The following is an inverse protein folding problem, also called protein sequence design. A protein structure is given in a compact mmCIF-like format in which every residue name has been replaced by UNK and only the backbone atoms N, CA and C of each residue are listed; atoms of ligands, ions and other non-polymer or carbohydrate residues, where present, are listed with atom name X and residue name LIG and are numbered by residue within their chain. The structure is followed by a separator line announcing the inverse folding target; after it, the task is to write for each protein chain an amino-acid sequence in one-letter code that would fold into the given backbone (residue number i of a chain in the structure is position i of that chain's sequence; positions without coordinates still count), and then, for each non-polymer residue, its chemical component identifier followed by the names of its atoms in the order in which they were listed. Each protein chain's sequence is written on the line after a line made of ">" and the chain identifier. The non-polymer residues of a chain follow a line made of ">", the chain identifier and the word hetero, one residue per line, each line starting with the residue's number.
data_IF_589960195629
#
_entry.id   IF_589960195629
#
_cell.length_a   1.000
_cell.length_b   1.000
_cell.length_c   1.000
_cell.angle_alpha   90.00
_cell.angle_beta   90.00
_cell.angle_gamma   90.00
#
_symmetry.space_group_name_H-M   'P 1'
#
loop_
_entity.id
_entity.type
_entity.pdbx_description
1 polymer ?
#
# COMPACT_ATOMS: atom_id res chain seq x y z
N UNK A 1 -17.54 -51.46 42.49
CA UNK A 1 -18.58 -50.05 43.06
C UNK A 1 -17.22 -49.82 44.15
N UNK A 2 -16.73 -48.42 44.35
CA UNK A 2 -17.24 -47.21 43.50
C UNK A 2 -15.98 -46.58 43.80
N UNK A 3 -15.52 -45.80 43.11
CA UNK A 3 -15.08 -44.70 42.40
C UNK A 3 -14.56 -43.31 43.60
N UNK A 4 -12.72 -43.39 43.73
CA UNK A 4 -12.62 -41.81 44.21
C UNK A 4 -12.40 -41.18 43.04
N UNK A 5 -13.28 -40.08 42.86
CA UNK A 5 -12.59 -38.76 41.89
C UNK A 5 -12.37 -37.52 42.33
N UNK A 6 -11.05 -37.51 42.12
CA UNK A 6 -10.29 -36.35 42.05
C UNK A 6 -10.84 -35.36 41.68
N UNK A 7 -10.96 -34.48 42.37
CA UNK A 7 -10.95 -32.82 42.19
C UNK A 7 -9.45 -32.40 41.55
N UNK A 8 -9.43 -32.32 40.02
CA UNK A 8 -8.56 -31.75 39.24
C UNK A 8 -9.23 -30.64 38.44
N UNK A 9 -9.85 -29.89 38.48
CA UNK A 9 -10.35 -28.99 37.16
C UNK A 9 -9.17 -28.42 36.48
N UNK A 10 -8.51 -28.61 35.69
CA UNK A 10 -8.04 -27.74 34.45
C UNK A 10 -9.03 -26.67 33.34
N UNK A 11 -8.41 -25.21 34.39
CA UNK A 11 -8.99 -24.62 33.23
C UNK A 11 -8.00 -23.85 32.67
N UNK A 12 -8.53 -24.94 31.34
CA UNK A 12 -7.61 -24.47 29.60
C UNK A 12 -8.52 -23.09 29.76
N UNK A 13 -7.54 -22.43 29.81
CA UNK A 13 -8.35 -20.62 28.72
C UNK A 13 -8.54 -21.05 27.51
N UNK A 14 -9.84 -21.32 27.35
CA UNK A 14 -10.06 -21.34 26.30
C UNK A 14 -10.11 -19.89 25.69
N UNK A 15 -9.21 -19.41 24.72
CA UNK A 15 -9.11 -18.04 24.25
C UNK A 15 -10.68 -17.64 23.30
N UNK A 16 -11.57 -17.05 23.36
CA UNK A 16 -12.28 -16.66 22.49
C UNK A 16 -12.17 -16.57 21.35
N UNK A 17 -12.56 -17.65 19.80
CA UNK A 17 -12.03 -16.93 18.76
C UNK A 17 -11.91 -16.32 18.16
N UNK A 18 -12.82 -15.02 18.61
CA UNK A 18 -12.55 -13.57 18.24
C UNK A 18 -11.32 -12.57 19.21
N UNK A 19 -11.08 -13.28 20.34
CA UNK A 19 -9.64 -12.32 21.22
C UNK A 19 -8.77 -13.37 19.90
N UNK A 20 -8.27 -14.00 19.90
CA UNK A 20 -7.13 -14.79 18.94
C UNK A 20 -7.00 -14.13 17.69
N UNK A 21 -8.32 -13.66 16.81
CA UNK A 21 -8.82 -13.33 15.53
C UNK A 21 -8.01 -11.72 15.91
N UNK A 22 -8.08 -11.00 16.90
CA UNK A 22 -8.09 -9.97 17.41
C UNK A 22 -6.51 -9.93 17.86
N UNK A 23 -6.10 -10.73 18.08
CA UNK A 23 -4.39 -10.65 18.33
C UNK A 23 -3.60 -10.71 17.10
N UNK A 24 -4.18 -11.93 16.47
CA UNK A 24 -3.49 -12.10 15.14
C UNK A 24 -3.22 -10.86 14.14
N UNK A 25 -4.39 -10.36 14.34
CA UNK A 25 -4.57 -8.65 13.30
C UNK A 25 -3.33 -7.84 14.10
N UNK A 26 -3.84 -7.34 15.33
CA UNK A 26 -2.88 -6.49 16.00
C UNK A 26 -1.61 -7.10 15.68
N UNK A 27 -0.85 -8.31 15.81
CA UNK A 27 0.44 -8.74 15.17
C UNK A 27 0.96 -8.88 14.00
N UNK A 28 -0.04 -8.93 13.10
CA UNK A 28 0.30 -8.52 11.72
C UNK A 28 0.24 -7.16 11.05
N UNK A 29 -0.63 -6.06 11.72
CA UNK A 29 -0.65 -4.52 11.90
C UNK A 29 0.59 -4.13 11.87
N UNK A 30 1.00 -4.66 13.47
CA UNK A 30 2.47 -4.09 14.00
C UNK A 30 3.60 -4.65 13.38
N UNK A 31 3.71 -5.89 12.69
CA UNK A 31 4.40 -5.98 11.35
C UNK A 31 4.56 -5.61 10.33
N UNK A 32 3.44 -5.33 9.39
CA UNK A 32 3.26 -4.55 8.24
C UNK A 32 3.79 -2.94 8.84
N UNK A 33 3.80 -2.40 9.81
CA UNK A 33 4.53 -1.39 10.20
C UNK A 33 6.15 -1.18 10.94
N UNK A 34 6.48 -2.30 11.64
CA UNK A 34 8.13 -2.75 11.60
C UNK A 34 8.98 -3.09 10.67
N UNK A 35 7.83 -3.81 9.80
CA UNK A 35 8.34 -4.74 8.65
C UNK A 35 8.70 -3.59 7.55
N UNK A 36 8.02 -2.53 7.45
CA UNK A 36 8.73 -0.89 6.54
C UNK A 36 9.98 -0.94 7.34
N UNK A 37 10.24 -0.41 8.70
CA UNK A 37 11.42 0.03 9.43
C UNK A 37 13.03 -0.85 9.09
N UNK A 38 12.34 -2.28 9.23
CA UNK A 38 13.06 -3.55 9.44
C UNK A 38 13.69 -3.66 8.14
N UNK A 39 12.81 -3.83 6.42
CA UNK A 39 13.67 -3.44 5.28
C UNK A 39 14.19 -2.42 5.15
N UNK A 40 13.60 -1.34 5.53
CA UNK A 40 14.55 -0.04 5.32
C UNK A 40 15.58 -0.15 5.87
N UNK A 41 16.14 -0.69 7.02
CA UNK A 41 16.99 -0.54 7.91
C UNK A 41 18.48 -1.58 7.13
N UNK A 42 17.43 -2.63 6.44
CA UNK A 42 18.68 -3.68 6.34
C UNK A 42 19.49 -3.34 4.67
N UNK A 43 18.00 -2.36 3.74
CA UNK A 43 18.30 -2.13 2.65
C UNK A 43 18.93 -1.39 2.52
N UNK A 44 18.92 -0.09 3.30
CA UNK A 44 20.28 0.70 3.69
C UNK A 44 21.70 0.72 3.56
N UNK A 45 22.03 -0.30 4.00
CA UNK A 45 23.80 -0.83 3.67
C UNK A 45 23.84 -1.07 1.88
N UNK A 46 23.00 -1.35 1.14
CA UNK A 46 23.05 -1.67 -0.17
C UNK A 46 22.58 -0.58 -1.20
N UNK A 47 22.16 0.23 -0.71
CA UNK A 47 21.69 1.57 -1.14
C UNK A 47 22.25 1.79 -2.33
N UNK A 48 21.65 2.32 -3.59
CA UNK A 48 22.16 2.62 -5.26
C UNK A 48 23.73 1.54 -5.52
N UNK A 49 23.74 0.22 -4.60
CA UNK A 49 24.68 -0.68 -5.47
C UNK A 49 24.12 -0.78 -6.97
N UNK A 50 25.46 -0.82 -8.11
CA UNK A 50 24.92 -1.06 -9.44
C UNK A 50 24.82 -2.26 -9.66
N UNK A 51 24.56 -3.34 -8.82
CA UNK A 51 24.13 -5.04 -8.78
C UNK A 51 24.18 -5.28 -7.41
N UNK A 52 23.93 -7.00 -7.69
CA UNK A 52 24.01 -7.78 -6.06
C UNK A 52 25.06 -7.62 -5.18
N UNK A 53 24.94 -7.94 -4.09
CA UNK A 53 26.35 -8.00 -3.50
C UNK A 53 27.18 -9.52 -3.60
N UNK A 54 28.36 -9.59 -4.12
CA UNK A 54 28.69 -10.66 -4.31
C UNK A 54 29.47 -11.52 -3.30
N UNK A 55 29.86 -10.78 -2.06
CA UNK A 55 30.39 -10.96 -0.98
C UNK A 55 29.61 -12.16 0.15
N UNK A 56 30.13 -11.58 1.53
CA UNK A 56 29.58 -12.21 2.10
C UNK A 56 28.04 -11.39 2.23
N UNK A 57 26.52 -12.17 2.39
CA UNK A 57 25.52 -11.60 2.82
C UNK A 57 25.51 -10.74 3.64
N UNK A 58 24.89 -9.25 3.81
CA UNK A 58 24.69 -8.86 5.26
C UNK A 58 23.27 -9.30 5.23
N UNK A 59 23.72 -10.10 6.65
CA UNK A 59 22.03 -10.76 7.52
C UNK A 59 21.36 -9.82 8.26
N UNK A 60 22.02 -8.94 8.58
CA UNK A 60 21.46 -8.42 10.01
C UNK A 60 21.56 -6.52 9.37
N UNK A 61 20.74 -5.99 10.90
CA UNK A 61 20.89 -4.33 10.59
C UNK A 61 22.63 -4.00 11.20
N UNK A 62 23.35 -3.61 10.24
CA UNK A 62 24.38 -3.14 10.18
C UNK A 62 24.78 -1.46 10.11
N UNK A 63 23.82 -0.82 9.46
CA UNK A 63 24.12 0.30 9.19
C UNK A 63 24.86 0.84 7.97
N UNK A 64 25.67 1.80 7.48
CA UNK A 64 26.72 2.14 7.13
C UNK A 64 26.56 2.79 5.62
N UNK A 65 26.28 1.85 4.44
CA UNK A 65 25.87 2.15 3.34
C UNK A 65 26.17 3.82 2.91
N UNK A 66 25.60 4.07 1.90
CA UNK A 66 26.08 5.34 1.05
C UNK A 66 26.00 6.62 1.94
N UNK A 67 25.15 6.55 2.94
CA UNK A 67 25.23 7.76 3.79
C UNK A 67 25.16 7.68 4.88
N UNK A 68 26.05 6.35 5.33
CA UNK A 68 27.03 6.02 6.55
C UNK A 68 25.99 6.00 8.12
N UNK A 69 25.11 5.38 7.70
CA UNK A 69 23.56 5.29 9.07
C UNK A 69 24.02 4.76 9.93
N UNK A 70 24.03 5.00 11.28
CA UNK A 70 24.05 4.17 11.98
C UNK A 70 22.89 2.79 11.84
N UNK A 71 23.10 1.84 12.83
CA UNK A 71 22.65 0.74 12.80
C UNK A 71 21.08 0.93 13.26
N UNK A 72 19.84 0.65 12.85
CA UNK A 72 18.72 0.80 13.23
C UNK A 72 18.18 2.31 12.59
N UNK A 73 19.10 2.88 12.00
CA UNK A 73 18.44 4.12 11.83
C UNK A 73 17.36 4.49 10.48
N UNK A 74 16.81 5.15 10.47
CA UNK A 74 15.61 5.35 9.39
C UNK A 74 16.22 6.15 8.47
N UNK A 75 15.87 5.77 7.05
CA UNK A 75 15.93 7.09 6.06
C UNK A 75 14.41 7.43 5.47
N UNK A 76 14.39 8.09 4.50
CA UNK A 76 13.15 9.00 4.03
C UNK A 76 11.80 7.88 4.60
N UNK A 77 12.01 6.56 4.29
CA UNK A 77 11.04 5.54 3.74
C UNK A 77 10.41 5.61 4.94
N UNK A 78 11.00 5.06 5.97
CA UNK A 78 10.48 5.14 7.65
C UNK A 78 10.03 6.31 7.80
N UNK A 79 11.02 7.35 7.53
CA UNK A 79 10.63 8.75 8.36
C UNK A 79 9.28 9.40 7.80
N UNK A 80 9.31 9.08 6.35
CA UNK A 80 7.78 9.77 5.75
C UNK A 80 6.61 8.85 5.95
N UNK A 81 6.87 7.07 6.75
CA UNK A 81 5.87 6.60 6.77
C UNK A 81 5.63 6.96 8.19
N UNK A 82 6.30 6.99 9.52
CA UNK A 82 6.16 7.66 10.66
C UNK A 82 5.36 9.12 10.62
N UNK A 83 5.30 9.97 9.01
CA UNK A 83 4.08 11.23 8.92
C UNK A 83 3.13 10.68 9.21
N UNK A 84 3.18 9.52 8.16
CA UNK A 84 1.36 9.49 7.80
C UNK A 84 0.83 8.62 8.52
N UNK A 85 1.54 8.01 9.67
CA UNK A 85 1.38 7.27 10.90
C UNK A 85 0.88 8.17 11.96
N UNK A 86 2.09 8.69 12.16
CA UNK A 86 1.14 9.81 13.28
C UNK A 86 0.45 10.69 12.58
N UNK A 87 -0.04 11.44 11.69
CA UNK A 87 -1.38 12.22 10.92
C UNK A 87 -2.51 11.16 11.57
N UNK A 88 -2.77 10.19 10.85
CA UNK A 88 -3.65 9.15 11.69
C UNK A 88 -3.99 9.18 12.70
N UNK A 89 -3.77 8.76 13.46
CA UNK A 89 -2.98 8.72 15.33
C UNK A 89 -3.36 10.12 15.60
N UNK A 90 -3.55 11.18 14.74
CA UNK A 90 -3.49 12.91 15.19
C UNK A 90 -5.15 13.01 14.62
N UNK A 91 -5.34 12.76 13.83
CA UNK A 91 -6.91 13.18 13.11
C UNK A 91 -7.74 11.16 12.39
N UNK A 92 -8.19 10.82 13.61
CA UNK A 92 -9.47 9.45 13.67
C UNK A 92 -10.44 9.48 12.49
N UNK A 93 -10.69 10.39 12.34
CA UNK A 93 -12.26 10.74 12.06
C UNK A 93 -12.42 12.03 10.90
N UNK A 94 -11.44 12.68 10.26
CA UNK A 94 -10.84 13.80 9.32
C UNK A 94 -10.32 13.42 8.61
N UNK A 95 -10.51 12.64 7.74
CA UNK A 95 -9.05 12.32 6.52
C UNK A 95 -8.97 13.44 5.24
N UNK A 96 -9.38 14.52 5.41
CA UNK A 96 -9.03 15.42 4.82
C UNK A 96 -8.07 16.59 5.64
N UNK A 97 -8.59 16.44 6.96
CA UNK A 97 -7.35 17.16 8.31
C UNK A 97 -6.08 16.32 8.45
N UNK A 98 -6.45 15.28 8.37
CA UNK A 98 -5.35 13.73 8.11
C UNK A 98 -4.21 13.82 7.48
N UNK A 99 -4.97 14.44 5.69
CA UNK A 99 -3.83 14.35 4.69
C UNK A 99 -3.40 15.60 5.26
N UNK A 100 -3.49 16.76 5.23
CA UNK A 100 -3.37 17.67 5.30
C UNK A 100 -1.96 17.94 6.60
N UNK A 101 -1.98 17.22 7.90
CA UNK A 101 -1.14 16.63 8.79
C UNK A 101 -0.40 16.13 8.40
N UNK A 102 -0.12 15.18 7.59
CA UNK A 102 0.37 13.98 6.47
C UNK A 102 1.77 15.18 5.70
N UNK A 103 0.80 15.80 5.30
CA UNK A 103 1.90 16.87 4.49
C UNK A 103 2.70 17.63 4.83
N UNK A 104 2.15 18.55 6.36
CA UNK A 104 3.21 19.51 7.12
C UNK A 104 4.07 18.98 7.89
N UNK A 105 3.85 16.82 8.52
CA UNK A 105 4.84 16.72 8.80
C UNK A 105 6.18 15.91 7.48
N UNK A 106 5.60 16.11 6.87
CA UNK A 106 6.50 15.44 5.34
C UNK A 106 7.23 16.92 5.22
N UNK A 107 7.00 17.87 5.36
CA UNK A 107 7.54 19.32 4.83
C UNK A 107 8.73 19.85 6.29
N UNK A 108 8.11 19.14 7.20
CA UNK A 108 9.08 19.70 8.76
C UNK A 108 10.14 18.50 8.29
N UNK A 109 9.66 17.14 8.14
CA UNK A 109 10.75 16.47 8.02
C UNK A 109 11.88 16.92 6.66
N UNK A 110 11.12 17.42 5.86
CA UNK A 110 12.32 17.73 5.05
C UNK A 110 13.41 19.07 5.31
N UNK A 111 12.73 19.96 5.93
CA UNK A 111 13.35 21.05 6.28
C UNK A 111 14.27 21.01 7.50
N UNK A 112 14.29 19.84 8.05
CA UNK A 112 15.01 19.35 8.76
C UNK A 112 16.58 18.82 8.40
N UNK A 113 16.66 18.66 7.04
CA UNK A 113 17.66 18.48 6.41
C UNK A 113 18.25 17.05 5.98
N UNK A 114 17.24 16.12 5.70
CA UNK A 114 17.38 15.00 5.68
C UNK A 114 18.67 14.68 4.54
N UNK A 115 18.99 13.26 4.37
CA UNK A 115 20.25 13.24 3.53
C UNK A 115 20.06 12.42 2.08
N UNK A 116 18.99 11.94 2.26
CA UNK A 116 18.39 11.03 1.33
C UNK A 116 17.27 11.15 0.58
N UNK A 117 16.58 12.23 1.11
CA UNK A 117 15.15 12.98 0.40
C UNK A 117 15.25 12.89 -1.43
N UNK A 118 14.59 11.80 -2.04
CA UNK A 118 14.12 11.92 -3.18
C UNK A 118 13.94 13.33 -4.19
N UNK A 119 14.20 13.99 -5.17
CA UNK A 119 14.25 14.73 -6.22
C UNK A 119 13.11 15.19 -6.35
N UNK A 120 11.73 13.95 -6.22
CA UNK A 120 10.26 14.41 -6.58
C UNK A 120 9.70 14.41 -5.69
N UNK A 121 10.18 14.16 -4.37
CA UNK A 121 9.61 14.78 -2.67
C UNK A 121 10.53 16.07 -2.60
N UNK A 122 11.43 16.19 -2.52
CA UNK A 122 11.95 17.60 -2.24
C UNK A 122 11.31 18.64 -3.69
N UNK A 123 11.25 18.39 -4.86
CA UNK A 123 10.12 19.42 -5.55
C UNK A 123 8.97 19.64 -5.29
N UNK A 124 7.80 18.88 -4.65
CA UNK A 124 6.50 18.60 -4.46
C UNK A 124 5.99 19.40 -3.37
N UNK A 125 6.91 18.59 -2.06
CA UNK A 125 6.94 19.37 -0.37
C UNK A 125 7.46 21.28 -0.62
N UNK A 126 8.03 21.18 -1.29
CA UNK A 126 8.75 22.61 -1.55
C UNK A 126 7.37 23.65 -2.38
N UNK A 127 6.40 22.72 -3.19
CA UNK A 127 5.33 23.61 -3.35
C UNK A 127 4.02 23.49 -2.33
N UNK A 128 4.46 22.56 -1.71
CA UNK A 128 3.11 22.19 -0.56
C UNK A 128 3.84 23.50 0.36
N UNK A 129 4.83 23.83 1.12
CA UNK A 129 5.27 25.08 1.63
C UNK A 129 5.09 25.97 1.33
N UNK A 130 5.17 26.45 -0.13
CA UNK A 130 4.88 27.65 -0.92
C UNK A 130 3.12 27.64 -1.14
N UNK A 131 2.48 27.05 -0.30
CA UNK A 131 0.93 27.16 -0.28
C UNK A 131 0.29 26.71 -1.46
N UNK A 132 1.25 26.11 -2.33
CA UNK A 132 -0.05 25.18 -3.52
C UNK A 132 -0.68 24.01 -2.92
N UNK A 133 -1.97 24.10 -3.33
CA UNK A 133 -3.02 23.07 -2.82
C UNK A 133 -2.12 21.73 -3.09
N UNK A 134 -3.29 20.70 -1.97
CA UNK A 134 -2.40 19.56 -1.89
C UNK A 134 -2.63 18.64 -3.38
N UNK A 135 -4.10 18.78 -3.67
CA UNK A 135 -4.45 17.74 -4.64
C UNK A 135 -4.10 18.60 -6.26
N UNK A 136 -3.38 19.58 -6.24
CA UNK A 136 -2.12 20.29 -7.33
C UNK A 136 -0.63 20.12 -6.77
N UNK A 137 0.03 19.47 -6.05
CA UNK A 137 1.52 19.53 -5.60
C UNK A 137 2.30 17.99 -6.19
N UNK A 138 1.11 16.78 -6.21
CA UNK A 138 1.93 15.81 -6.99
C UNK A 138 2.52 15.82 -8.32
N UNK A 139 3.47 15.52 -8.24
CA UNK A 139 4.29 15.15 -9.77
C UNK A 139 3.51 14.51 -10.76
N UNK A 140 3.40 14.89 -11.64
CA UNK A 140 2.66 14.30 -13.17
C UNK A 140 3.24 14.49 -13.90
N UNK A 141 4.37 14.62 -14.25
CA UNK A 141 5.35 14.30 -15.37
C UNK A 141 6.31 13.18 -15.31
N UNK A 142 6.23 12.55 -16.97
CA UNK A 142 6.52 11.12 -17.33
C UNK A 142 7.45 10.16 -16.26
N UNK A 143 8.65 11.47 -16.33
CA UNK A 143 9.86 11.05 -15.67
C UNK A 143 9.76 11.38 -13.82
N UNK A 144 8.80 11.03 -13.85
CA UNK A 144 7.86 11.24 -11.99
C UNK A 144 7.45 10.30 -11.69
N UNK A 145 7.71 8.55 -12.08
CA UNK A 145 7.33 7.41 -12.05
C UNK A 145 7.68 6.91 -10.76
N UNK A 146 8.06 7.53 -9.56
CA UNK A 146 9.15 7.06 -8.88
C UNK A 146 8.64 6.93 -7.26
N UNK A 147 8.61 5.46 -6.90
CA UNK A 147 8.42 4.84 -5.68
C UNK A 147 8.21 5.77 -4.12
N UNK A 148 8.69 6.71 -4.43
CA UNK A 148 8.57 7.42 -3.10
C UNK A 148 7.03 7.36 -2.56
N UNK A 149 5.90 7.66 -3.00
CA UNK A 149 4.61 7.69 -2.71
C UNK A 149 4.44 6.23 -2.10
N UNK A 150 5.13 5.21 -2.58
CA UNK A 150 4.52 3.66 -2.37
C UNK A 150 5.21 3.34 -1.19
N UNK A 151 6.18 3.37 -0.92
CA UNK A 151 7.04 3.27 0.14
C UNK A 151 6.05 3.70 2.14
N UNK A 152 5.77 4.79 2.01
CA UNK A 152 5.52 5.30 3.00
C UNK A 152 3.47 5.22 2.94
N UNK A 153 2.97 4.48 2.01
CA UNK A 153 1.87 4.80 1.80
C UNK A 153 1.24 3.33 3.09
N UNK A 154 1.71 2.71 3.36
CA UNK A 154 1.52 1.12 4.02
C UNK A 154 0.17 1.49 5.24
N UNK A 155 0.59 2.79 6.31
CA UNK A 155 -0.24 3.16 7.70
C UNK A 155 -1.52 3.33 7.02
N UNK A 156 -1.79 3.82 6.24
CA UNK A 156 -3.16 3.75 5.34
C UNK A 156 -4.21 2.18 5.70
N UNK A 157 -3.45 1.39 4.50
CA UNK A 157 -3.62 0.16 4.09
C UNK A 157 -3.98 -1.20 5.77
N UNK A 158 -3.03 -0.70 6.22
CA UNK A 158 -3.01 -0.89 7.98
C UNK A 158 -4.45 -0.97 8.87
N UNK A 159 -4.22 0.46 8.68
CA UNK A 159 -5.19 1.10 9.53
C UNK A 159 -6.77 1.16 8.75
N UNK A 160 -7.13 1.38 7.94
CA UNK A 160 -8.44 1.59 6.87
C UNK A 160 -9.16 -0.03 6.95
N UNK A 161 -10.62 0.08 7.33
CA UNK A 161 -11.00 -1.48 6.58
C UNK A 161 -12.05 -1.01 5.50
N UNK A 162 -12.60 -0.34 5.64
CA UNK A 162 -13.31 0.17 4.28
C UNK A 162 -12.64 0.24 2.67
N UNK A 163 -12.65 -0.80 2.41
CA UNK A 163 -12.11 -0.23 0.97
C UNK A 163 -12.28 1.10 -0.26
N UNK A 164 -13.39 1.55 0.15
CA UNK A 164 -13.59 2.75 -0.83
C UNK A 164 -13.13 3.87 -0.11
N UNK A 165 -13.07 3.79 1.54
CA UNK A 165 -12.78 4.83 1.87
C UNK A 165 -10.82 4.61 1.48
N UNK A 166 -10.78 3.74 2.33
CA UNK A 166 -8.98 3.35 2.10
C UNK A 166 -8.10 3.71 0.61
N UNK A 167 -8.89 3.11 -0.46
CA UNK A 167 -8.48 4.03 -1.95
C UNK A 167 -8.55 5.01 -2.45
N UNK A 168 -9.48 5.98 -1.63
CA UNK A 168 -9.61 7.63 -1.87
C UNK A 168 -8.63 7.88 -1.07
N UNK A 169 -8.80 7.38 0.43
CA UNK A 169 -7.24 8.13 1.35
C UNK A 169 -5.56 8.06 1.04
N UNK A 170 -5.93 6.47 0.57
CA UNK A 170 -4.09 6.20 -0.13
C UNK A 170 -3.97 7.11 -1.20
N UNK A 171 -4.83 7.32 -2.47
CA UNK A 171 -4.72 8.42 -3.84
C UNK A 171 -4.44 9.73 -3.21
N UNK A 172 -5.25 10.26 -1.65
CA UNK A 172 -5.14 11.26 -1.17
C UNK A 172 -3.67 11.65 -0.80
N UNK A 173 -2.89 10.90 -0.35
CA UNK A 173 -1.58 10.72 0.48
C UNK A 173 -0.84 10.66 -0.79
N UNK A 174 -1.02 9.75 -1.06
CA UNK A 174 0.37 8.93 -2.60
C UNK A 174 0.43 10.66 -3.49
N UNK A 175 -1.12 10.99 -3.44
CA UNK A 175 -0.85 12.49 -4.47
C UNK A 175 -0.64 13.70 -3.92
N UNK A 176 0.12 13.67 -2.62
CA UNK A 176 0.85 15.05 -2.29
C UNK A 176 1.86 15.28 -2.66
N UNK A 177 2.93 14.17 -3.25
CA UNK A 177 3.85 14.18 -4.03
C UNK A 177 4.20 13.79 -5.12
N UNK A 178 3.27 12.29 -5.57
CA UNK A 178 3.39 11.49 -6.93
C UNK A 178 2.00 11.89 -7.55
N UNK A 179 2.01 12.59 -8.35
CA UNK A 179 0.76 12.28 -8.90
C UNK A 179 0.28 11.77 -10.44
N UNK A 180 1.15 11.00 -10.89
CA UNK A 180 0.76 9.84 -12.05
C UNK A 180 -0.07 8.92 -11.49
N UNK A 181 -0.58 8.80 -12.35
CA UNK A 181 -1.75 7.40 -11.77
C UNK A 181 -1.17 6.19 -11.72
N UNK A 182 0.12 5.52 -12.64
CA UNK A 182 0.84 4.39 -12.33
C UNK A 182 1.32 4.68 -9.98
N UNK A 183 1.92 5.56 -9.91
CA UNK A 183 1.73 5.83 -8.97
C UNK A 183 1.00 5.66 -8.11
N UNK A 184 0.10 6.22 -8.17
CA UNK A 184 -1.08 6.40 -7.06
C UNK A 184 -2.19 4.66 -7.10
N UNK A 185 -2.67 4.31 -8.33
CA UNK A 185 -2.61 2.91 -8.45
C UNK A 185 -1.78 1.80 -7.93
N UNK A 186 -0.42 2.23 -8.24
CA UNK A 186 0.57 1.13 -7.22
C UNK A 186 0.36 1.10 -5.70
N UNK A 187 0.32 2.78 -5.15
CA UNK A 187 -0.03 2.80 -3.63
C UNK A 187 -1.32 2.27 -3.29
N UNK A 188 -2.32 1.86 -4.11
CA UNK A 188 -3.53 1.51 -3.94
C UNK A 188 -3.63 -0.18 -3.54
N UNK A 189 -2.95 -0.64 -4.83
CA UNK A 189 -2.71 -2.06 -4.83
C UNK A 189 -2.08 -2.61 -3.99
N UNK A 190 -0.96 -1.79 -3.20
CA UNK A 190 -0.08 -2.40 -2.25
C UNK A 190 -0.78 -2.57 -1.16
N UNK A 191 -1.99 -1.17 -0.89
CA UNK A 191 -3.02 -0.85 0.49
C UNK A 191 -3.60 -1.64 0.80
N UNK A 192 -4.49 -1.94 -0.70
CA UNK A 192 -5.48 -2.99 -0.61
C UNK A 192 -4.64 -4.37 -0.08
N UNK A 193 -3.80 -4.81 -0.62
CA UNK A 193 -3.24 -6.39 -0.19
C UNK A 193 -2.58 -6.19 1.39
N UNK A 194 -1.99 -5.16 2.05
CA UNK A 194 -1.97 -5.00 3.45
C UNK A 194 -3.09 -4.99 3.84
N UNK A 195 -4.37 -4.60 3.34
CA UNK A 195 -5.46 -4.62 3.99
C UNK A 195 -6.10 -5.89 4.09
N UNK A 196 -5.99 -6.69 3.18
CA UNK A 196 -6.12 -8.31 3.12
C UNK A 196 -5.56 -9.23 3.95
N UNK A 197 -4.27 -8.74 4.21
CA UNK A 197 -2.89 -9.63 4.82
C UNK A 197 -3.17 -9.50 6.24
N UNK A 198 -3.53 -8.09 6.72
CA UNK A 198 -3.70 -7.87 7.91
C UNK A 198 -4.88 -8.44 8.90
N UNK A 199 -6.03 -8.72 7.78
CA UNK A 199 -7.33 -9.51 7.69
C UNK A 199 -7.09 -11.01 7.76
N UNK A 200 -6.36 -11.60 7.21
CA UNK A 200 -6.02 -13.10 7.45
C UNK A 200 -5.94 -13.36 5.66
N UNK A 201 -6.22 -12.87 4.81
CA UNK A 201 -5.93 -13.58 3.67
C UNK A 201 -5.10 -14.23 3.27
N UNK A 202 -5.25 -15.25 2.40
CA UNK A 202 -4.11 -15.19 1.83
C UNK A 202 -2.90 -14.79 0.59
N UNK A 203 -1.58 -14.24 0.61
CA UNK A 203 -1.19 -13.56 0.11
C UNK A 203 -1.28 -13.51 -1.67
N UNK A 204 -1.50 -14.62 -2.38
CA UNK A 204 -1.73 -14.61 -3.72
C UNK A 204 -3.33 -14.27 -4.02
N UNK A 205 -4.11 -14.99 -3.46
CA UNK A 205 -6.43 -14.15 -3.24
C UNK A 205 -5.41 -12.65 -3.40
N UNK A 206 -5.28 -12.41 -2.00
CA UNK A 206 -4.95 -10.86 -1.75
C UNK A 206 -4.34 -9.98 -3.36
N UNK A 207 -2.94 -9.99 -3.64
CA UNK A 207 -2.61 -9.54 -4.80
C UNK A 207 -3.12 -9.58 -5.92
N UNK A 208 -4.28 -10.69 -6.22
CA UNK A 208 -5.03 -10.80 -7.51
C UNK A 208 -6.75 -10.20 -7.17
N UNK A 209 -6.69 -10.01 -6.03
CA UNK A 209 -8.03 -9.05 -5.72
C UNK A 209 -7.85 -8.20 -5.97
N UNK A 210 -6.74 -7.32 -5.87
CA UNK A 210 -6.30 -5.83 -5.13
C UNK A 210 -6.00 -5.36 -6.74
N UNK A 211 -5.62 -5.92 -7.63
CA UNK A 211 -5.31 -5.94 -9.44
C UNK A 211 -6.23 -6.44 -10.53
N UNK A 212 -7.74 -6.81 -9.77
CA UNK A 212 -9.05 -7.13 -10.23
C UNK A 212 -9.73 -6.21 -10.92
N UNK A 213 -9.72 -4.98 -10.29
CA UNK A 213 -10.72 -3.89 -10.18
C UNK A 213 -10.10 -2.88 -11.69
N UNK A 214 -10.80 -3.07 -13.06
CA UNK A 214 -10.13 -2.91 -14.34
C UNK A 214 -9.97 -1.19 -14.08
N UNK A 215 -10.59 -0.31 -13.08
CA UNK A 215 -9.90 0.79 -13.19
C UNK A 215 -8.15 0.91 -12.69
N UNK A 216 -7.75 0.17 -12.16
CA UNK A 216 -6.07 0.15 -12.28
C UNK A 216 -5.66 -0.04 -13.36
N UNK A 217 -4.65 1.08 -13.71
CA UNK A 217 -3.76 1.04 -14.81
C UNK A 217 -3.26 -0.66 -15.14
N UNK A 218 -3.78 -0.64 -16.57
CA UNK A 218 -2.93 -1.98 -17.26
C UNK A 218 -1.46 -2.47 -16.96
N UNK A 219 -0.72 -0.84 -17.19
CA UNK A 219 0.68 -1.07 -16.85
C UNK A 219 1.10 -1.59 -14.98
N UNK A 220 0.26 -1.28 -14.34
CA UNK A 220 0.39 -1.73 -12.32
C UNK A 220 -0.23 -3.21 -12.72
N UNK A 221 -1.21 -3.70 -13.61
CA UNK A 221 -1.96 -5.04 -13.46
C UNK A 221 -1.03 -5.84 -14.44
N UNK A 222 -0.46 -5.56 -14.86
CA UNK A 222 0.61 -6.45 -16.01
C UNK A 222 1.39 -6.82 -15.22
N UNK A 223 2.35 -5.88 -14.71
CA UNK A 223 3.74 -5.63 -13.48
C UNK A 223 3.41 -7.08 -12.42
N UNK A 224 2.39 -6.34 -12.00
CA UNK A 224 2.05 -7.58 -11.16
C UNK A 224 2.04 -9.06 -10.76
N UNK A 225 0.80 -9.28 -12.70
CA UNK A 225 0.92 -10.28 -12.75
C UNK A 225 1.73 -11.18 -13.39
N UNK A 226 2.95 -10.37 -14.04
CA UNK A 226 3.74 -10.85 -14.25
C UNK A 226 5.02 -11.83 -13.54
N UNK A 227 5.15 -11.10 -12.41
CA UNK A 227 5.47 -11.86 -10.70
C UNK A 227 4.76 -13.05 -10.40
N UNK A 228 3.55 -12.81 -10.39
CA UNK A 228 2.65 -13.91 -10.09
C UNK A 228 2.51 -15.15 -10.64
N UNK A 229 2.96 -14.89 -12.33
CA UNK A 229 2.79 -15.91 -13.41
C UNK A 229 4.50 -16.83 -12.82
N UNK A 230 5.47 -16.01 -12.94
CA UNK A 230 6.70 -16.22 -12.94
C UNK A 230 6.86 -16.73 -11.85
N UNK A 231 5.94 -16.69 -10.48
CA UNK A 231 6.35 -17.56 -9.17
C UNK A 231 7.19 -16.87 -8.26
N UNK A 232 7.69 -17.95 -7.37
CA UNK A 232 8.89 -17.44 -6.14
C UNK A 232 10.48 -17.94 -6.90
N UNK A 233 10.62 -18.52 -7.81
CA UNK A 233 11.62 -18.85 -8.57
C UNK A 233 12.95 -17.94 -9.13
N UNK A 234 14.23 -17.85 -8.66
CA UNK A 234 14.86 -16.75 -9.08
C UNK A 234 14.87 -15.53 -8.43
N UNK A 235 15.93 -14.35 -8.55
CA UNK A 235 16.51 -13.92 -7.34
C UNK A 235 15.23 -12.56 -7.59
N UNK A 236 15.39 -11.65 -6.64
CA UNK A 236 14.30 -10.78 -6.72
C UNK A 236 14.25 -9.74 -8.22
N UNK A 237 13.39 -9.11 -8.49
CA UNK A 237 13.44 -8.27 -9.90
C UNK A 237 13.48 -7.23 -9.29
N UNK A 238 15.01 -6.24 -8.96
CA UNK A 238 14.97 -5.19 -8.86
C UNK A 238 15.69 -4.42 -10.14
N UNK A 239 15.27 -3.25 -10.41
CA UNK A 239 16.06 -2.34 -10.92
C UNK A 239 17.18 -1.72 -10.72
N UNK A 240 18.00 -1.39 -11.80
CA UNK A 240 19.21 -0.39 -11.79
C UNK A 240 19.13 0.42 -12.25
N UNK A 241 20.42 1.64 -12.26
CA UNK A 241 20.64 2.44 -12.83
C UNK A 241 19.56 3.57 -12.99
N UNK A 242 18.94 3.86 -14.37
CA UNK A 242 17.79 5.30 -14.39
C UNK A 242 16.72 4.70 -13.86
N UNK A 243 16.70 3.21 -13.35
CA UNK A 243 15.10 2.81 -13.38
C UNK A 243 14.58 1.94 -11.80
N UNK A 244 16.30 2.44 -10.77
CA UNK A 244 16.08 1.66 -9.84
C UNK A 244 14.94 2.22 -8.47
N UNK A 245 14.93 3.66 -8.80
CA UNK A 245 13.61 4.00 -8.13
C UNK A 245 11.89 3.95 -9.02
N UNK A 246 12.02 2.78 -9.98
CA UNK A 246 11.05 3.45 -10.56
C UNK A 246 10.19 2.48 -9.84
N UNK A 247 8.70 3.41 -9.43
CA UNK A 247 7.21 2.36 -8.97
C UNK A 247 7.15 1.26 -9.05
N UNK A 248 7.08 0.66 -10.29
CA UNK A 248 6.77 -0.76 -10.87
C UNK A 248 7.69 -1.75 -10.65
N UNK A 249 8.90 -1.83 -10.66
CA UNK A 249 9.80 -2.00 -9.96
C UNK A 249 10.13 -2.41 -8.77
N UNK A 250 9.89 -1.92 -8.11
CA UNK A 250 9.86 -1.64 -6.44
C UNK A 250 8.51 -2.56 -5.98
N UNK A 251 7.21 -1.71 -6.48
CA UNK A 251 5.76 -3.16 -6.69
C UNK A 251 6.10 -4.46 -6.70
N UNK A 252 7.06 -4.73 -7.94
CA UNK A 252 7.56 -6.21 -8.48
C UNK A 252 8.40 -6.95 -7.32
N UNK A 253 9.34 -6.11 -7.10
CA UNK A 253 10.17 -6.94 -5.90
C UNK A 253 8.95 -7.38 -4.45
N UNK A 254 8.23 -6.27 -4.29
CA UNK A 254 7.83 -6.64 -2.81
C UNK A 254 6.37 -7.77 -3.03
N UNK A 255 6.18 -8.03 -4.73
CA UNK A 255 5.35 -9.02 -4.81
C UNK A 255 6.11 -10.55 -4.15
N UNK A 256 7.27 -10.41 -5.32
CA UNK A 256 8.11 -11.55 -4.86
C UNK A 256 8.44 -11.69 -3.95
N UNK A 257 8.80 -10.73 -3.10
CA UNK A 257 9.39 -11.28 -1.27
C UNK A 257 7.87 -11.51 -0.90
N UNK A 258 6.48 -11.42 -1.12
CA UNK A 258 5.67 -11.80 -0.67
C UNK A 258 5.17 -13.27 -0.88
N UNK A 259 5.83 -13.43 -1.86
CA UNK A 259 5.62 -15.15 -2.28
C UNK A 259 6.69 -16.25 -1.40
N UNK A 260 7.52 -15.59 -1.45
CA UNK A 260 8.77 -16.82 -0.48
C UNK A 260 8.12 -17.12 1.15
N UNK A 261 8.38 -18.32 0.65
CA UNK A 261 7.96 -18.89 2.01
C UNK A 261 8.67 -18.60 3.02
N UNK A 262 9.75 -18.27 3.17
CA UNK A 262 10.86 -17.33 4.19
C UNK A 262 10.90 -16.13 3.84
N UNK A 263 10.32 -15.53 5.10
CA UNK A 263 10.06 -13.47 5.11
C UNK A 263 11.48 -13.10 5.24
N UNK A 264 12.36 -14.15 6.12
CA UNK A 264 13.31 -13.42 6.60
C UNK A 264 14.38 -13.79 5.49
N UNK A 265 14.48 -14.69 5.09
CA UNK A 265 15.41 -14.81 3.90
C UNK A 265 14.90 -14.02 2.56
N UNK A 266 13.80 -13.77 2.89
CA UNK A 266 13.31 -13.29 1.25
C UNK A 266 13.90 -11.86 1.43
N UNK A 267 13.85 -10.79 2.67
CA UNK A 267 14.38 -9.87 2.95
C UNK A 267 15.62 -9.60 3.28
N UNK A 268 16.51 -10.49 3.28
CA UNK A 268 17.92 -10.26 3.22
C UNK A 268 18.18 -10.27 1.39
N UNK A 269 17.67 -11.08 0.87
CA UNK A 269 17.82 -11.44 -0.46
C UNK A 269 17.50 -10.06 -1.28
N UNK A 270 16.33 -9.18 -0.83
CA UNK A 270 15.70 -7.81 -1.34
C UNK A 270 16.98 -6.82 -0.82
N UNK A 271 17.24 -7.19 0.63
CA UNK A 271 18.56 -5.96 0.63
C UNK A 271 20.14 -5.66 -0.01
N UNK A 272 20.03 -7.45 0.27
CA UNK A 272 21.65 -7.53 -0.63
C UNK A 272 21.37 -7.46 -2.50
N UNK A 273 20.58 -7.28 -3.18
CA UNK A 273 20.23 -6.99 -4.38
C UNK A 273 20.79 -5.95 -4.68
N UNK A 274 20.90 -4.84 -4.11
CA UNK A 274 21.18 -3.42 -4.50
C UNK A 274 20.33 -1.96 -5.37
N UNK A 275 20.62 -1.33 -6.24
CA UNK A 275 19.90 -0.72 -6.43
C UNK A 275 19.10 0.15 -5.78
N UNK A 276 18.10 0.11 -5.37
CA UNK A 276 16.88 0.68 -4.44
C UNK A 276 16.86 0.21 -3.55
N UNK A 277 17.65 -0.33 -2.32
CA UNK A 277 17.69 -1.84 -1.41
C UNK A 277 17.01 -1.07 -0.31
N UNK A 278 17.55 -0.47 0.02
CA UNK A 278 16.36 0.31 1.61
C UNK A 278 14.71 0.72 0.70
N UNK A 279 14.16 1.56 -0.16
CA UNK A 279 12.71 1.12 -0.45
C UNK A 279 12.21 -0.55 -0.65
N UNK A 280 13.04 -0.82 -1.73
CA UNK A 280 12.70 -2.12 -2.30
C UNK A 280 12.90 -2.89 -0.79
N UNK A 281 13.61 -2.96 0.28
CA UNK A 281 13.26 -3.93 1.76
C UNK A 281 12.23 -3.11 2.36
N UNK A 282 11.69 -1.69 2.36
CA UNK A 282 10.84 -1.46 3.02
C UNK A 282 9.22 -1.94 2.69
N UNK A 283 9.12 -1.65 1.10
CA UNK A 283 8.11 -2.28 1.00
C UNK A 283 7.69 -3.61 0.80
N UNK A 284 9.26 -4.38 0.85
CA UNK A 284 8.89 -5.79 0.56
C UNK A 284 8.40 -6.58 2.09
N UNK A 285 9.14 -5.56 3.42
CA UNK A 285 9.22 -6.05 5.01
C UNK A 285 7.34 -5.39 5.13
N UNK A 286 7.06 -4.44 4.73
CA UNK A 286 6.16 -4.14 5.04
C UNK A 286 4.27 -5.52 4.53
N UNK A 287 5.10 -6.00 3.68
CA UNK A 287 3.87 -7.36 2.92
C UNK A 287 4.23 -8.19 3.82
N UNK A 288 5.92 -8.53 3.75
CA UNK A 288 6.22 -10.00 4.56
C UNK A 288 5.50 -10.06 6.51
N UNK A 289 5.75 -8.19 6.78
CA UNK A 289 5.05 -8.48 8.07
C UNK A 289 3.63 -7.95 7.99
N UNK A 290 2.81 -7.49 7.27
CA UNK A 290 1.72 -8.14 7.17
C UNK A 290 0.79 -9.62 7.27
N UNK A 291 1.99 -10.03 5.99
CA UNK A 291 1.40 -11.47 5.64
C UNK A 291 1.97 -12.56 7.05
N UNK A 292 2.98 -12.31 7.87
CA UNK A 292 3.56 -13.06 8.58
C UNK A 292 3.11 -12.86 10.13
N UNK A 293 3.25 -11.48 10.44
CA UNK A 293 3.03 -10.51 11.53
C UNK A 293 4.66 -10.16 12.61
N UNK A 294 4.18 -9.61 13.32
CA UNK A 294 5.93 -9.23 13.96
C UNK A 294 6.36 -10.21 14.59
N UNK A 295 5.38 -10.95 14.93
CA UNK A 295 6.00 -12.17 15.63
C UNK A 295 7.09 -13.27 14.74
N UNK A 296 6.91 -12.74 13.41
CA UNK A 296 7.52 -13.99 12.69
C UNK A 296 8.92 -13.01 12.15
N UNK A 297 8.89 -11.50 12.49
CA UNK A 297 9.96 -10.86 12.59
C UNK A 297 10.97 -10.92 13.30
N UNK A 298 12.29 -11.49 13.29
CA UNK A 298 13.66 -11.56 13.92
C UNK A 298 13.96 -10.59 14.84
N UNK A 299 14.01 -11.18 16.28
CA UNK A 299 13.91 -9.94 17.31
C UNK A 299 15.15 -9.24 17.59
N UNK A 300 16.32 -10.06 16.64
CA UNK A 300 17.83 -9.24 16.58
C UNK A 300 17.20 -7.92 15.83
N UNK A 301 16.50 -8.09 14.72
CA UNK A 301 16.28 -7.11 14.02
C UNK A 301 15.01 -5.76 14.33
N UNK A 302 13.84 -6.15 15.59
CA UNK A 302 13.22 -5.65 16.47
C UNK A 302 13.95 -4.84 17.25
N UNK A 303 15.25 -5.17 18.06
CA UNK A 303 15.88 -4.79 19.19
C UNK A 303 16.69 -3.76 18.66
N UNK A 304 17.03 -3.84 17.11
CA UNK A 304 18.05 -2.73 16.58
C UNK A 304 17.29 -1.64 15.65
N UNK A 305 16.17 -1.62 15.53
CA UNK A 305 15.39 -0.48 15.00
C UNK A 305 15.12 0.78 15.60
N UNK A 306 14.93 2.00 15.29
CA UNK A 306 14.29 3.04 16.31
C UNK A 306 12.80 2.82 16.13
N UNK A 307 12.28 4.24 16.79
CA UNK A 307 10.89 3.81 17.17
C UNK A 307 9.87 2.77 17.11
N UNK A 308 10.65 1.39 17.08
CA UNK A 308 10.08 0.01 17.91
C UNK A 308 8.87 0.10 18.30
N UNK A 309 9.14 0.55 19.81
CA UNK A 309 7.54 1.04 20.77
C UNK A 309 6.73 2.07 20.21
N UNK A 310 6.90 3.00 19.30
CA UNK A 310 5.70 3.73 18.50
C UNK A 310 5.09 3.34 17.69
N UNK A 311 5.76 2.52 17.18
CA UNK A 311 4.92 1.56 15.92
C UNK A 311 4.26 0.78 16.68
N UNK A 312 4.54 -0.34 17.60
CA UNK A 312 3.76 -1.29 18.08
C UNK A 312 2.38 -0.56 19.41
N UNK A 313 2.35 0.47 19.40
CA UNK A 313 1.46 1.03 20.33
C UNK A 313 0.74 1.62 19.30
N UNK A 314 0.76 2.54 18.19
CA UNK A 314 0.56 3.24 17.02
C UNK A 314 -0.39 1.44 15.94
N UNK A 315 -0.08 0.57 16.21
CA UNK A 315 -0.48 -0.76 15.76
C UNK A 315 -1.54 -1.29 16.48
N UNK A 316 -1.36 -1.32 17.91
CA UNK A 316 -2.54 -1.54 18.70
C UNK A 316 -3.66 -0.26 18.55
N UNK A 317 -3.54 0.68 18.72
CA UNK A 317 -4.71 1.86 18.12
C UNK A 317 -5.37 1.23 16.96
N UNK A 318 -4.27 1.55 16.01
CA UNK A 318 -5.16 0.59 14.55
C UNK A 318 -5.86 -0.36 14.33
N UNK A 319 -5.20 -1.22 14.93
CA UNK A 319 -6.29 -2.81 15.28
C UNK A 319 -7.63 -2.64 16.01
N UNK A 320 -7.51 -1.35 17.00
CA UNK A 320 -8.61 -1.14 17.96
C UNK A 320 -9.71 -0.29 16.56
N UNK A 321 -9.62 0.58 16.06
CA UNK A 321 -10.09 1.34 14.83
C UNK A 321 -10.65 0.35 14.09
N UNK A 322 -9.82 -0.46 13.18
CA UNK A 322 -9.91 -1.46 12.01
C UNK A 322 -11.18 -2.20 12.67
N UNK A 323 -10.96 -2.62 13.76
CA UNK A 323 -12.63 -3.48 14.61
C UNK A 323 -13.73 -2.60 14.58
N UNK A 324 -13.62 -1.66 15.16
CA UNK A 324 -14.62 -0.83 14.91
C UNK A 324 -15.14 -0.44 13.67
N UNK A 325 -14.30 -0.46 12.80
CA UNK A 325 -14.99 0.59 11.57
C UNK A 325 -15.55 -1.00 10.50
N UNK A 326 -14.87 -1.95 10.63
CA UNK A 326 -15.32 -2.97 10.14
C UNK A 326 -16.51 -4.21 10.88
N UNK A 327 -17.10 -3.68 12.19
CA UNK A 327 -18.28 -3.74 13.00
C UNK A 327 -19.07 -2.98 12.06
N UNK A 328 -19.20 -1.82 12.19
CA UNK A 328 -20.00 -0.95 11.55
C UNK A 328 -20.46 -1.34 9.93
N UNK A 329 -19.54 -1.48 9.05
CA UNK A 329 -19.64 -1.90 7.90
C UNK A 329 -20.49 -3.00 7.57
N UNK A 330 -20.40 -4.44 8.73
CA UNK A 330 -21.17 -5.54 8.69
C UNK A 330 -22.37 -5.13 9.49
N UNK A 331 -22.72 -4.36 9.80
CA UNK A 331 -24.64 -3.83 10.36
C UNK A 331 -24.86 -2.97 8.86
N UNK A 332 -24.30 -2.34 8.66
CA UNK A 332 -24.94 -1.38 7.31
C UNK A 332 -25.03 -2.44 6.54
N UNK A 333 -24.49 -3.42 6.00
CA UNK A 333 -24.49 -4.20 4.80
C UNK A 333 -25.84 -5.21 5.40
N UNK A 334 -26.20 -5.44 6.92
CA UNK A 334 -26.86 -6.55 7.01
C UNK A 334 -28.47 -5.74 7.38
N UNK A 335 -28.29 -4.18 7.21
CA UNK A 335 -29.67 -3.56 7.45
C UNK A 335 -30.07 -3.29 5.73
N UNK A 336 -29.36 -3.39 5.11
CA UNK A 336 -29.18 -3.52 3.54
C UNK A 336 -29.34 -4.68 2.62
N UNK A 337 -29.43 -5.37 3.19
CA UNK A 337 -30.14 -6.56 2.83
C UNK A 337 -31.67 -6.63 2.65
N UNK A 338 -32.37 -6.62 1.21
CA UNK A 338 -33.78 -7.02 1.52
C UNK A 338 -34.25 -7.94 1.92
N UNK A 339 -35.18 -7.87 3.49
CA UNK A 339 -35.66 -8.91 3.96
C UNK A 339 -35.89 -10.21 2.97
N UNK A 340 -35.63 -11.07 3.58
CA UNK A 340 -36.62 -12.74 2.78
C UNK A 340 -37.66 -12.36 3.20
N UNK A 341 -38.77 -12.15 2.48
CA UNK A 341 -40.11 -11.76 2.59
C UNK A 341 -40.71 -13.48 3.04
N UNK A 342 -40.77 -13.34 4.00
CA UNK A 342 -41.40 -15.17 4.51
C UNK A 342 -42.95 -14.86 3.38
N UNK A 343 -42.12 -16.23 2.60
CA UNK A 343 -43.31 -16.76 1.67
C UNK A 343 -44.37 -17.29 2.45
N UNK A 344 -45.17 -16.75 3.04
CA UNK A 344 -46.50 -16.73 3.38
C UNK A 344 -47.76 -17.97 2.70
N UNK A 345 -48.06 -18.75 2.72
CA UNK A 345 -48.12 -20.18 1.74
C UNK A 345 -49.39 -18.68 0.84
N UNK A 346 -49.11 -18.98 -0.45
CA UNK A 346 -50.54 -18.70 -1.25
C UNK A 346 -50.76 -20.43 -1.40
N UNK A 347 -52.19 -20.78 -0.76
CA UNK A 347 -52.63 -22.30 -1.35
C UNK A 347 -52.91 -22.23 -2.68
N UNK A 348 -53.44 -23.46 -3.21
CA UNK A 348 -54.07 -23.93 -4.37
C UNK A 348 -54.91 -23.34 -4.70
N UNK A 349 -54.71 -22.95 -6.18
CA UNK A 349 -56.45 -23.03 -7.15
C UNK A 349 -55.54 -23.37 -8.66
N UNK A 350 -55.61 -24.39 -9.59
CA UNK A 350 -56.97 -24.89 -9.57
C UNK A 350 -57.44 -24.11 -10.91
N UNK A 351 -56.99 -24.47 -11.70
CA UNK A 351 -57.71 -23.96 -13.19
C UNK A 351 -56.54 -24.41 -14.59
N UNK A 352 -57.46 -25.24 -15.70
CA UNK A 352 -56.38 -25.60 -16.49
C UNK A 352 -56.19 -25.04 -17.94
N UNK A 353 -55.52 -25.17 -19.09
CA UNK A 353 -55.09 -25.30 -19.96
C UNK A 353 -53.71 -25.36 -20.65
N UNK A 354 -54.03 -26.89 -21.02
CA UNK A 354 -52.71 -27.40 -21.66
C UNK A 354 -51.98 -26.48 -23.21
N UNK A 355 -51.15 -27.14 -23.70
CA UNK A 355 -50.45 -27.20 -24.81
C UNK A 355 -48.70 -26.88 -24.64
N UNK A 356 -47.65 -27.83 -24.39
CA UNK A 356 -47.50 -28.84 -25.13
C UNK A 356 -46.72 -28.24 -26.61
N UNK A 357 -45.23 -27.81 -26.40
CA UNK A 357 -44.19 -28.12 -26.83
C UNK A 357 -43.17 -28.79 -26.76
N UNK A 358 -42.04 -29.63 -27.10
CA UNK A 358 -41.34 -30.42 -26.88
C UNK A 358 -40.54 -30.05 -28.23
N UNK A 359 -39.16 -29.71 -27.81
CA UNK A 359 -38.54 -30.31 -29.20
C UNK A 359 -37.31 -28.84 -29.44
N UNK A 360 -35.55 -29.54 -28.55
CA UNK A 360 -34.73 -30.17 -28.96
C UNK A 360 -34.10 -29.80 -30.06
N UNK A 361 -32.55 -29.80 -30.23
CA UNK A 361 -31.95 -29.83 -31.21
C UNK A 361 -31.53 -28.25 -31.74
N UNK A 362 -29.92 -27.79 -32.06
CA UNK A 362 -28.61 -29.16 -31.95
C UNK A 362 -27.44 -28.26 -31.89
N UNK A 363 -26.36 -28.32 -31.48
CA UNK A 363 -24.98 -28.25 -31.86
C UNK A 363 -24.72 -28.53 -33.27
N UNK A 364 -24.22 -27.34 -34.03
CA UNK A 364 -23.44 -28.02 -35.28
C UNK A 364 -21.77 -26.90 -35.16
N UNK A 365 -21.11 -27.52 -35.60
CA UNK A 365 -19.35 -26.81 -35.76
C UNK A 365 -19.49 -26.57 -36.86
N UNK A 366 -18.85 -25.59 -37.37
CA UNK A 366 -17.33 -25.38 -38.29
C UNK A 366 -17.01 -24.18 -38.81
N UNK A 367 -15.75 -24.37 -38.20
CA UNK A 367 -14.42 -23.47 -39.09
C UNK A 367 -14.81 -22.27 -40.48
N UNK A 368 -13.90 -21.78 -40.52
CA UNK A 368 -12.86 -20.94 -41.60
C UNK A 368 -13.93 -20.06 -42.63
N UNK A 369 -13.12 -18.91 -42.84
CA UNK A 369 -12.86 -17.57 -43.61
C UNK A 369 -12.16 -16.45 -43.11
N UNK A 370 -11.01 -16.54 -43.07
CA UNK A 370 -10.81 -14.80 -43.41
C UNK A 370 -11.22 -13.94 -44.15
N UNK A 371 -11.59 -12.41 -43.97
CA UNK A 371 -12.19 -11.37 -44.89
C UNK A 371 -11.13 -10.55 -44.44
N UNK A 372 -10.34 -9.90 -45.00
CA UNK A 372 -8.92 -8.89 -45.41
C UNK A 372 -9.85 -8.27 -45.81
N UNK A 373 -10.71 -6.66 -45.89
CA UNK A 373 -10.94 -5.64 -45.97
C UNK A 373 -10.55 -3.96 -45.57
N UNK A 374 -9.69 -3.46 -46.30
CA UNK A 374 -9.02 -2.25 -46.92
C UNK A 374 -10.29 -1.07 -47.38
N UNK A 375 -10.77 -0.30 -46.32
CA UNK A 375 -10.64 1.39 -46.52
C UNK A 375 -10.12 1.56 -45.79
N UNK A 376 -9.17 2.70 -46.21
CA UNK A 376 -8.98 4.33 -47.06
C UNK A 376 -9.46 5.30 -46.04
N UNK A 377 -8.84 6.13 -46.50
CA UNK A 377 -8.27 7.90 -45.52
C UNK A 377 -9.56 8.25 -45.94
N UNK A 378 -10.11 9.35 -44.88
CA UNK A 378 -10.60 10.32 -45.61
C UNK A 378 -10.53 11.42 -44.70
N UNK A 379 -9.95 13.06 -44.82
CA UNK A 379 -9.62 14.09 -44.45
C UNK A 379 -10.67 14.58 -44.73
N UNK A 380 -10.77 16.22 -43.68
CA UNK A 380 -11.08 17.65 -43.91
C UNK A 380 -12.37 17.83 -43.63
N UNK A 381 -12.35 19.18 -43.20
CA UNK A 381 -12.20 20.19 -42.64
C UNK A 381 -12.67 21.06 -41.38
N UNK A 382 -12.93 22.26 -41.40
CA UNK A 382 -12.95 23.28 -40.79
C UNK A 382 -13.12 23.46 -39.10
N UNK A 383 -13.00 24.94 -38.63
CA UNK A 383 -13.06 25.99 -38.73
C UNK A 383 -12.67 27.01 -37.26
N UNK A 384 -11.34 27.31 -36.85
CA UNK A 384 -10.98 28.86 -37.11
C UNK A 384 -11.14 29.27 -35.39
N UNK A 385 -10.00 29.70 -35.40
CA UNK A 385 -9.82 30.99 -34.44
C UNK A 385 -8.38 31.59 -33.97
N UNK A 386 -8.49 32.80 -34.32
CA UNK A 386 -7.00 33.77 -34.70
C UNK A 386 -7.10 34.18 -33.20
N UNK A 387 -5.96 34.52 -32.46
CA UNK A 387 -5.82 35.76 -30.73
C UNK A 387 -4.50 35.34 -30.57
N UNK A 388 -3.45 36.22 -30.80
CA UNK A 388 -2.57 36.17 -29.94
C UNK A 388 -2.09 37.02 -28.93
N UNK A 389 -0.86 37.32 -27.87
CA UNK A 389 -1.02 37.28 -26.53
C UNK A 389 -0.37 38.58 -26.17
N UNK A 390 -1.11 38.77 -24.64
CA UNK A 390 -0.72 40.61 -24.50
C UNK A 390 -0.02 40.47 -23.54
N UNK A 391 1.20 40.60 -23.64
CA UNK A 391 2.29 40.99 -22.52
C UNK A 391 1.99 41.40 -21.43
N UNK A 392 2.10 41.71 -19.95
CA UNK A 392 2.37 42.30 -18.96
C UNK A 392 2.72 41.47 -17.74
N UNK A 393 4.27 41.81 -17.46
CA UNK A 393 4.77 41.56 -16.23
C UNK A 393 4.99 42.57 -15.26
N UNK A 394 5.24 42.84 -14.48
CA UNK A 394 4.62 42.27 -12.37
C UNK A 394 4.73 43.78 -11.46
N UNK A 395 4.17 43.84 -10.77
CA UNK A 395 4.49 44.75 -9.60
C UNK A 395 4.35 43.66 -8.14
N UNK A 396 5.73 44.08 -7.65
CA UNK A 396 6.13 43.65 -6.10
C UNK A 396 5.13 44.24 -5.38
N UNK A 397 4.77 43.91 -4.04
CA UNK A 397 4.71 44.53 -2.99
C UNK A 397 4.79 43.31 -2.11
N UNK A 398 5.99 43.72 -1.05
CA UNK A 398 6.63 42.79 0.41
C UNK A 398 5.78 43.59 1.04
N UNK A 399 5.06 42.24 2.28
CA UNK A 399 4.70 42.80 3.74
C UNK A 399 5.69 41.52 4.43
N UNK A 400 6.51 41.80 5.07
CA UNK A 400 7.22 40.95 6.32
C UNK A 400 6.58 41.57 7.14
N UNK A 401 6.17 40.27 7.97
CA UNK A 401 5.59 40.58 9.72
C UNK A 401 5.85 39.43 10.65
N UNK A 402 7.25 39.95 11.55
CA UNK A 402 8.03 39.05 12.28
C UNK A 402 6.93 39.33 13.47
N UNK A 403 6.63 37.60 13.52
CA UNK A 403 5.97 37.56 15.33
C UNK A 403 7.16 36.72 15.91
N UNK A 404 7.79 37.38 17.03
CA UNK A 404 7.99 37.02 18.12
C UNK A 404 7.76 35.92 18.92
N UNK A 405 7.96 34.97 19.12
CA UNK A 405 7.55 33.95 20.19
C UNK A 405 8.50 34.25 21.16
N UNK A 406 8.06 34.36 22.41
CA UNK A 406 8.87 34.62 23.69
C UNK A 406 8.78 32.74 24.64
N UNK A 407 9.30 32.05 24.23
CA UNK A 407 9.78 30.60 25.40
C UNK A 407 10.55 30.08 25.05
N UNK A 408 11.40 29.70 24.93
CA UNK A 408 12.53 28.80 25.26
C UNK A 408 13.42 29.41 26.42
N UNK A 409 14.05 28.75 27.70
CA UNK A 409 15.49 29.17 28.51
C UNK A 409 16.89 28.86 27.15
#
# INVERSE_FOLDING_TARGET
>A
MSTQRSLFGRITDTVRPSRARARDRRDRIAGALLGVHVGDSLGATHEFASGPNTGEQTRDIVGGGTFRWEAGQPTDDTDLTLAVMRAHLAHPDDDDAMVRDAADRMVAWMESGPRDIGGTTRKTLGAVRNGVPLGQTGATHEHSAANGSLMRCIPTGALIADPARRRVVTDMVGGITHGLPVCRDSCIVYNDVVAALVDGADFEDAVRDAVSDPRIAIEVRDAVFDVLSAGPDGPPPVEYGQKQGWVLGSLRTAVWAGLQPDGEQALIEVANAGGDADTNGAIAGGLIGARDGMSALPERWLDTIWHHDEMVDAAAVFADRREREGRALRRRDRVDRPGRGDRGGVGSAGGPYGADASRRCGAATRAGGRCQQRIANGTCPHHGSIGGPSRGTPRRVAARAAIRDPFVP
#
